data_IF_422220315336
#
_entry.id   IF_422220315336
#
_cell.length_a   1.000
_cell.length_b   1.000
_cell.length_c   1.000
_cell.angle_alpha   90.00
_cell.angle_beta   90.00
_cell.angle_gamma   90.00
#
_symmetry.space_group_name_H-M   'P 1'
#
loop_
_entity.id
_entity.type
_entity.pdbx_description
1 polymer ?
#
# COMPACT_ATOMS: atom_id res chain seq x y z
N UNK A 1 15.98 -10.35 14.22
CA UNK A 1 14.41 -10.38 13.51
C UNK A 1 14.46 -9.35 12.91
N UNK A 2 14.49 -9.91 10.87
CA UNK A 2 14.23 -8.45 10.71
C UNK A 2 13.32 -9.26 9.76
N UNK A 3 11.92 -8.09 9.76
CA UNK A 3 10.72 -8.69 8.71
C UNK A 3 11.11 -8.54 7.06
N UNK A 4 11.01 -8.88 6.80
CA UNK A 4 11.14 -9.08 5.00
C UNK A 4 9.98 -8.95 4.24
N UNK A 5 8.94 -8.39 3.32
CA UNK A 5 8.26 -8.65 2.82
C UNK A 5 7.88 -8.45 1.28
N UNK A 6 7.63 -8.86 0.18
CA UNK A 6 7.89 -8.70 -1.36
C UNK A 6 6.35 -8.74 -1.64
N UNK A 7 5.87 -8.06 -2.43
CA UNK A 7 4.58 -8.50 -3.15
C UNK A 7 4.02 -7.20 -4.17
N UNK A 8 3.22 -7.47 -4.77
CA UNK A 8 2.67 -6.42 -5.80
C UNK A 8 1.88 -5.38 -4.83
N UNK A 9 2.28 -4.23 -5.51
CA UNK A 9 1.79 -3.03 -5.55
C UNK A 9 1.22 -2.11 -6.06
N UNK A 10 0.06 -1.53 -6.47
CA UNK A 10 -0.76 -0.70 -7.27
C UNK A 10 -0.85 0.68 -6.06
N UNK A 11 -0.39 1.69 -6.95
CA UNK A 11 -0.37 2.56 -6.86
C UNK A 11 -1.18 3.64 -7.51
N UNK A 12 -1.94 4.43 -6.89
CA UNK A 12 -2.48 5.74 -7.88
C UNK A 12 -3.05 6.60 -7.41
N UNK A 13 -3.36 7.58 -7.86
CA UNK A 13 -3.74 9.08 -8.16
C UNK A 13 -4.59 9.66 -8.65
N UNK A 14 -5.86 10.21 -8.10
CA UNK A 14 -6.59 11.02 -8.69
C UNK A 14 -6.40 12.36 -8.30
N UNK A 15 -6.50 13.29 -9.31
CA UNK A 15 -6.73 14.49 -9.41
C UNK A 15 -8.43 15.22 -9.48
N UNK A 16 -9.19 15.56 -8.50
CA UNK A 16 -10.30 15.98 -8.91
C UNK A 16 -10.87 17.44 -9.66
N UNK A 17 -12.03 17.66 -9.89
CA UNK A 17 -12.07 19.14 -10.29
C UNK A 17 -12.27 19.94 -9.09
N UNK A 18 -11.03 20.49 -9.00
CA UNK A 18 -11.13 21.67 -7.25
C UNK A 18 -9.39 21.16 -6.46
N UNK A 19 -8.17 20.89 -7.40
CA UNK A 19 -6.90 21.16 -6.94
C UNK A 19 -6.87 19.56 -6.22
N UNK A 20 -7.14 19.14 -5.28
CA UNK A 20 -7.81 18.38 -4.49
C UNK A 20 -7.43 16.79 -4.68
N UNK A 21 -6.29 16.30 -4.24
CA UNK A 21 -5.40 15.36 -4.77
C UNK A 21 -5.93 13.70 -3.72
N UNK A 22 -6.69 12.53 -4.63
CA UNK A 22 -6.62 11.29 -3.76
C UNK A 22 -5.37 10.34 -3.87
N UNK A 23 -4.65 9.72 -3.42
CA UNK A 23 -3.65 8.83 -3.83
C UNK A 23 -4.29 7.40 -2.55
N UNK A 24 -4.42 6.42 -3.83
CA UNK A 24 -4.76 5.51 -3.12
C UNK A 24 -3.47 4.32 -3.28
N UNK A 25 -3.24 3.91 -2.25
CA UNK A 25 -2.30 2.59 -2.62
C UNK A 25 -3.12 1.43 -2.20
N UNK A 26 -2.35 -0.15 -2.65
CA UNK A 26 -3.25 -1.21 -2.06
C UNK A 26 -1.75 -2.16 -2.47
N UNK A 27 -1.89 -2.96 -1.63
CA UNK A 27 -0.20 -3.79 -1.60
C UNK A 27 -0.40 -5.16 -0.93
N UNK A 28 -0.26 -6.62 -1.95
CA UNK A 28 -0.28 -7.85 -1.42
C UNK A 28 1.02 -8.27 -0.82
N UNK A 29 1.26 -8.09 0.17
CA UNK A 29 2.78 -8.18 0.13
C UNK A 29 2.82 -10.04 0.88
N UNK A 30 4.09 -10.81 0.45
CA UNK A 30 3.98 -11.68 1.26
C UNK A 30 5.18 -11.92 1.94
N UNK A 31 5.26 -12.68 3.48
CA UNK A 31 6.32 -12.75 4.23
C UNK A 31 7.33 -13.66 3.60
N UNK A 32 8.72 -13.30 3.64
CA UNK A 32 9.98 -14.44 3.09
C UNK A 32 10.46 -14.63 4.34
N UNK A 33 10.42 -14.01 5.73
CA UNK A 33 10.88 -14.50 6.89
C UNK A 33 9.50 -15.03 8.12
N UNK A 34 10.80 -16.51 8.88
CA UNK A 34 9.64 -16.96 9.87
C UNK A 34 9.17 -16.06 10.62
N UNK A 35 9.75 -14.78 10.70
CA UNK A 35 9.50 -13.72 11.62
C UNK A 35 7.87 -12.82 11.51
N UNK A 36 7.84 -13.00 9.98
CA UNK A 36 6.83 -12.14 9.29
C UNK A 36 5.44 -12.88 8.96
N UNK A 37 4.03 -12.16 9.07
CA UNK A 37 2.97 -12.73 8.51
C UNK A 37 3.10 -13.43 6.95
N UNK A 38 2.27 -14.44 6.81
CA UNK A 38 2.59 -15.10 5.43
C UNK A 38 1.64 -14.54 4.38
N UNK A 39 0.58 -13.72 4.58
CA UNK A 39 -0.11 -12.56 3.75
C UNK A 39 -0.28 -11.33 4.73
N UNK A 40 0.22 -10.16 3.82
CA UNK A 40 -0.52 -9.02 4.76
C UNK A 40 -1.25 -8.24 3.58
N UNK A 41 -2.40 -7.93 3.29
CA UNK A 41 -3.04 -6.62 2.26
C UNK A 41 -3.36 -5.50 3.21
N UNK A 42 -2.40 -4.49 2.61
CA UNK A 42 -1.78 -3.10 2.63
C UNK A 42 -2.71 -2.63 1.87
N UNK A 43 -4.04 -1.38 2.58
CA UNK A 43 -4.61 -0.67 1.59
C UNK A 43 -4.43 1.06 2.59
N UNK A 44 -3.84 1.68 2.00
CA UNK A 44 -3.90 2.81 2.48
C UNK A 44 -4.69 4.13 1.32
N UNK A 45 -5.28 4.99 1.79
CA UNK A 45 -5.86 6.01 1.33
C UNK A 45 -5.70 7.35 1.85
N UNK A 46 -5.04 8.59 0.86
CA UNK A 46 -4.40 9.84 1.27
C UNK A 46 -5.24 11.23 0.49
N UNK A 47 -6.01 11.78 1.31
CA UNK A 47 -6.79 13.12 0.72
C UNK A 47 -6.01 14.08 1.04
N UNK A 48 -5.77 15.34 0.13
CA UNK A 48 -4.52 16.55 0.14
C UNK A 48 -5.53 17.55 -0.36
N UNK A 49 -6.48 18.52 0.66
CA UNK A 49 -7.09 19.42 0.22
C UNK A 49 -6.55 20.49 -0.39
#
# INVERSE_FOLDING_TARGET
DQEHKIGPAIFGRLKTAGGQRLNYNAGLLFGVTDGTPDYTLRFKLEYEL
#
